data_IF_700240470475
#
_entry.id   IF_700240470475
#
_cell.length_a   1.000
_cell.length_b   1.000
_cell.length_c   1.000
_cell.angle_alpha   90.00
_cell.angle_beta   90.00
_cell.angle_gamma   90.00
#
_symmetry.space_group_name_H-M   'P 1'
#
loop_
_entity.id
_entity.type
_entity.pdbx_description
1 polymer ?
#
# COMPACT_ATOMS: atom_id res chain seq x y z
N UNK A 1 -42.47 4.00 20.20
CA UNK A 1 -42.62 3.94 21.57
C UNK A 1 -40.89 3.89 22.01
N UNK A 2 -40.64 5.15 22.72
CA UNK A 2 -39.39 5.40 23.54
C UNK A 2 -38.58 3.93 24.10
N UNK A 3 -37.10 3.94 23.86
CA UNK A 3 -36.52 2.47 24.45
C UNK A 3 -36.63 2.66 26.05
N UNK A 4 -37.16 1.73 26.73
CA UNK A 4 -36.72 1.74 28.14
C UNK A 4 -35.04 2.09 28.67
N UNK A 5 -35.12 2.76 29.23
CA UNK A 5 -33.76 3.32 29.92
C UNK A 5 -33.85 2.80 31.57
N UNK A 6 -32.66 2.37 32.18
CA UNK A 6 -32.54 2.24 33.82
C UNK A 6 -31.50 3.58 33.54
N UNK A 7 -31.58 4.01 35.22
CA UNK A 7 -30.66 4.89 35.50
C UNK A 7 -29.37 3.86 36.15
N UNK A 8 -28.48 4.33 35.80
CA UNK A 8 -27.21 3.61 36.90
C UNK A 8 -26.35 5.32 37.55
N UNK A 9 -25.78 5.06 38.73
CA UNK A 9 -24.94 6.53 39.10
C UNK A 9 -23.42 5.68 39.65
N UNK A 10 -22.75 6.63 39.20
CA UNK A 10 -21.09 6.00 39.22
C UNK A 10 -20.55 7.28 39.88
N UNK A 11 -18.95 6.70 40.49
CA UNK A 11 -18.39 8.32 40.22
C UNK A 11 -17.23 8.01 39.25
N UNK A 12 -16.87 9.30 38.71
CA UNK A 12 -15.61 9.04 37.98
C UNK A 12 -14.74 10.29 38.56
N UNK A 13 -13.19 9.56 38.16
CA UNK A 13 -11.98 10.67 38.53
C UNK A 13 -12.29 11.80 37.83
N UNK A 14 -11.60 13.21 38.61
CA UNK A 14 -12.20 14.51 38.12
C UNK A 14 -11.44 14.78 36.61
N UNK A 15 -10.47 14.28 36.68
CA UNK A 15 -9.78 14.16 35.00
C UNK A 15 -11.04 13.60 34.21
N UNK A 16 -11.17 12.70 34.22
CA UNK A 16 -12.05 11.86 33.52
C UNK A 16 -13.75 12.31 33.08
N UNK A 17 -14.13 12.85 33.95
CA UNK A 17 -15.31 13.61 34.21
C UNK A 17 -14.98 15.18 33.27
N UNK A 18 -14.11 15.27 33.16
CA UNK A 18 -13.51 17.25 32.47
C UNK A 18 -13.57 16.38 30.92
N UNK A 19 -12.65 15.37 30.93
CA UNK A 19 -12.30 14.90 29.20
C UNK A 19 -13.70 14.32 28.67
N UNK A 20 -14.83 13.74 29.31
CA UNK A 20 -16.22 13.37 28.94
C UNK A 20 -17.14 15.06 28.80
N UNK A 21 -17.06 15.66 29.43
CA UNK A 21 -17.61 16.85 29.19
C UNK A 21 -17.28 17.88 28.23
N UNK A 22 -15.61 18.19 27.80
CA UNK A 22 -15.03 18.44 27.10
C UNK A 22 -15.52 17.75 25.54
N UNK A 23 -15.63 16.39 25.99
CA UNK A 23 -15.89 15.14 24.22
C UNK A 23 -17.20 15.60 23.87
N UNK A 24 -17.89 15.42 24.63
CA UNK A 24 -19.37 15.93 24.59
C UNK A 24 -19.19 17.38 24.04
N UNK A 25 -18.94 18.43 24.61
CA UNK A 25 -19.24 19.77 24.52
C UNK A 25 -18.68 19.95 22.65
N UNK A 26 -17.28 19.52 22.47
CA UNK A 26 -17.19 19.05 21.04
C UNK A 26 -18.04 18.45 20.11
N UNK A 27 -18.64 17.64 19.91
CA UNK A 27 -19.69 16.79 19.10
C UNK A 27 -20.73 17.26 19.55
N UNK A 28 -21.24 18.24 20.33
CA UNK A 28 -22.55 18.64 20.46
C UNK A 28 -23.42 17.75 20.82
N UNK A 29 -23.24 16.42 21.23
CA UNK A 29 -24.16 15.53 22.13
C UNK A 29 -23.79 15.92 23.58
N UNK A 30 -25.00 14.09 24.07
CA UNK A 30 -24.91 14.27 25.52
C UNK A 30 -24.11 13.35 25.98
N UNK A 31 -23.52 13.33 27.14
CA UNK A 31 -22.45 13.06 28.06
C UNK A 31 -23.02 11.37 28.01
N UNK A 32 -24.40 11.47 28.43
CA UNK A 32 -24.98 9.47 28.01
C UNK A 32 -25.32 8.91 27.16
N UNK A 33 -25.02 9.81 25.92
CA UNK A 33 -24.76 9.17 24.53
C UNK A 33 -23.44 8.64 24.89
N UNK A 34 -22.28 9.50 24.52
CA UNK A 34 -21.24 9.26 24.28
C UNK A 34 -20.88 7.63 25.51
N UNK A 35 -21.10 7.84 27.18
CA UNK A 35 -21.16 6.40 27.83
C UNK A 35 -21.80 5.49 26.81
N UNK A 36 -23.17 5.75 26.74
CA UNK A 36 -23.88 4.67 26.14
C UNK A 36 -23.15 3.82 25.08
N UNK A 37 -22.08 4.69 24.22
CA UNK A 37 -21.67 4.52 22.51
C UNK A 37 -20.54 3.32 23.63
N UNK A 38 -19.67 3.89 24.21
CA UNK A 38 -18.38 3.24 24.68
C UNK A 38 -18.19 2.19 25.48
N UNK A 39 -19.89 2.03 26.45
CA UNK A 39 -19.94 1.00 27.08
C UNK A 39 -20.51 -0.17 26.17
N UNK A 40 -21.27 0.32 25.09
CA UNK A 40 -21.87 -0.75 24.06
C UNK A 40 -20.34 -1.47 23.35
N UNK A 41 -19.63 -0.58 22.97
CA UNK A 41 -18.16 -0.72 22.34
C UNK A 41 -17.28 -1.52 22.73
N UNK A 42 -17.35 -1.07 24.27
CA UNK A 42 -16.77 -2.05 25.50
C UNK A 42 -17.09 -3.44 25.88
N UNK A 43 -18.41 -3.58 25.35
CA UNK A 43 -18.51 -4.88 26.16
C UNK A 43 -19.13 -5.48 25.02
N UNK A 44 -18.94 -5.25 23.71
CA UNK A 44 -19.23 -5.90 22.44
C UNK A 44 -17.91 -6.65 22.31
N UNK A 45 -18.35 -8.02 21.87
CA UNK A 45 -17.44 -9.11 22.00
C UNK A 45 -16.56 -9.55 20.58
N UNK A 46 -17.23 -8.16 19.73
CA UNK A 46 -16.63 -8.32 18.22
C UNK A 46 -15.63 -7.03 17.69
N UNK A 47 -15.50 -6.02 18.84
CA UNK A 47 -15.23 -5.02 18.67
C UNK A 47 -13.51 -4.75 18.56
N UNK A 48 -12.45 -5.85 19.59
CA UNK A 48 -10.87 -6.36 18.99
C UNK A 48 -10.91 -6.65 18.12
N UNK A 49 -11.74 -8.08 17.77
CA UNK A 49 -11.76 -9.02 16.94
C UNK A 49 -11.80 -8.79 15.52
N UNK A 50 -13.01 -7.95 15.45
CA UNK A 50 -13.29 -6.77 14.03
C UNK A 50 -11.60 -5.90 13.74
N UNK A 51 -11.17 -5.87 14.71
CA UNK A 51 -10.28 -4.18 14.27
C UNK A 51 -8.76 -5.41 14.21
N UNK A 52 -8.55 -5.69 14.77
CA UNK A 52 -7.43 -7.26 14.23
C UNK A 52 -7.98 -7.93 13.09
N UNK A 53 -9.03 -8.18 12.70
CA UNK A 53 -9.47 -9.00 11.48
C UNK A 53 -9.34 -7.67 10.58
N UNK A 54 -9.47 -6.57 10.88
CA UNK A 54 -9.10 -5.30 9.72
C UNK A 54 -7.36 -5.34 9.39
N UNK A 55 -7.04 -5.03 10.80
CA UNK A 55 -5.65 -5.40 10.95
C UNK A 55 -4.79 -5.67 9.78
N UNK A 56 -4.84 -7.43 10.27
CA UNK A 56 -4.58 -8.52 9.42
C UNK A 56 -4.60 -8.79 7.73
N UNK A 57 -5.81 -8.80 7.96
CA UNK A 57 -6.39 -8.04 6.05
C UNK A 57 -5.35 -7.24 5.11
N UNK A 58 -5.16 -6.17 5.96
CA UNK A 58 -4.50 -5.03 5.46
C UNK A 58 -2.76 -5.31 5.52
N UNK A 59 -2.47 -5.95 6.71
CA UNK A 59 -1.29 -6.63 6.31
C UNK A 59 -1.02 -7.41 5.08
N UNK A 60 -1.94 -8.58 5.06
CA UNK A 60 -1.75 -9.37 4.09
C UNK A 60 -1.54 -8.72 2.47
N UNK A 61 -2.54 -7.75 2.47
CA UNK A 61 -2.29 -7.22 1.64
C UNK A 61 -1.20 -5.99 1.19
N UNK A 62 0.12 -5.34 2.19
CA UNK A 62 0.60 -5.21 2.18
C UNK A 62 1.78 -6.27 2.01
N UNK A 63 1.67 -6.92 2.60
CA UNK A 63 3.11 -8.15 1.73
C UNK A 63 2.75 -8.74 0.93
N UNK A 64 1.35 -9.00 -0.03
CA UNK A 64 1.83 -9.04 -1.35
C UNK A 64 1.94 -8.37 -2.23
N UNK A 65 2.05 -6.80 -1.42
CA UNK A 65 2.27 -5.96 -2.79
C UNK A 65 4.05 -5.95 -2.26
N UNK A 66 4.63 -6.46 -1.53
CA UNK A 66 5.90 -6.23 -1.02
C UNK A 66 6.43 -7.52 -2.02
N UNK A 67 5.64 -8.39 -1.78
CA UNK A 67 6.29 -9.70 -2.79
C UNK A 67 6.13 -9.07 -4.24
N UNK A 68 5.45 -8.48 -5.02
CA UNK A 68 4.65 -8.55 -6.09
C UNK A 68 6.50 -7.02 -6.82
N UNK A 69 6.81 -6.24 -5.66
CA UNK A 69 7.42 -5.22 -5.54
C UNK A 69 9.05 -5.67 -6.26
N UNK A 70 9.48 -6.90 -4.87
CA UNK A 70 10.41 -7.74 -4.97
C UNK A 70 10.79 -8.18 -6.16
N UNK A 71 9.55 -9.08 -6.98
CA UNK A 71 9.68 -9.86 -8.24
C UNK A 71 10.12 -8.35 -9.22
N UNK A 72 9.38 -7.63 -8.93
CA UNK A 72 9.57 -6.17 -10.45
C UNK A 72 11.10 -5.76 -9.97
N UNK A 73 12.06 -5.56 -9.11
CA UNK A 73 12.91 -5.45 -9.07
C UNK A 73 14.08 -6.44 -9.32
N UNK A 74 13.67 -7.87 -8.95
CA UNK A 74 14.51 -9.13 -9.57
C UNK A 74 14.80 -8.94 -11.27
N UNK A 75 13.41 -8.97 -11.78
CA UNK A 75 13.19 -8.83 -13.30
C UNK A 75 14.15 -7.46 -13.77
N UNK A 76 14.07 -6.27 -13.28
CA UNK A 76 14.56 -5.07 -13.62
C UNK A 76 16.08 -5.45 -13.28
N UNK A 77 17.03 -6.02 -12.65
CA UNK A 77 17.97 -6.46 -12.21
C UNK A 77 18.39 -7.58 -13.34
N UNK A 78 17.89 -8.53 -13.51
CA UNK A 78 18.23 -9.14 -14.57
C UNK A 78 18.22 -8.61 -15.69
N UNK A 79 16.86 -7.86 -16.34
CA UNK A 79 16.56 -6.80 -17.22
C UNK A 79 18.26 -6.64 -17.36
N UNK A 80 18.74 -5.47 -16.62
CA UNK A 80 19.79 -4.69 -16.66
C UNK A 80 20.98 -5.31 -16.31
N UNK A 81 21.11 -6.79 -15.97
CA UNK A 81 22.22 -7.78 -16.14
C UNK A 81 23.01 -8.01 -17.91
N UNK A 82 21.73 -9.16 -18.19
CA UNK A 82 21.00 -8.63 -19.64
C UNK A 82 21.89 -7.76 -20.44
N UNK A 83 21.36 -6.59 -20.50
CA UNK A 83 21.72 -5.41 -21.43
C UNK A 83 23.08 -5.11 -21.28
N UNK A 84 23.52 -4.85 -19.60
CA UNK A 84 25.42 -4.97 -19.53
C UNK A 84 26.11 -5.83 -20.56
N UNK A 85 25.88 -6.84 -20.02
CA UNK A 85 26.49 -7.78 -20.55
C UNK A 85 26.23 -7.81 -22.38
N UNK A 86 25.18 -7.67 -22.92
CA UNK A 86 25.19 -7.30 -24.21
C UNK A 86 25.87 -6.10 -25.19
N UNK A 87 25.84 -5.00 -24.19
CA UNK A 87 26.59 -3.97 -24.05
C UNK A 87 28.03 -4.19 -23.96
N UNK A 88 28.56 -4.93 -23.24
CA UNK A 88 29.89 -5.06 -23.02
C UNK A 88 30.15 -5.94 -24.17
N UNK A 89 29.60 -7.03 -25.02
CA UNK A 89 29.95 -7.83 -26.02
C UNK A 89 29.89 -7.00 -27.11
N UNK A 90 28.94 -5.81 -27.35
CA UNK A 90 28.42 -5.21 -29.04
C UNK A 90 29.18 -4.31 -29.14
N UNK A 91 29.92 -3.67 -27.85
CA UNK A 91 30.66 -1.98 -28.09
C UNK A 91 32.04 -2.51 -28.36
N UNK A 92 32.66 -2.54 -29.38
CA UNK A 92 34.10 -2.76 -29.35
C UNK A 92 34.59 -1.35 -28.71
N UNK A 93 35.52 -1.18 -28.34
CA UNK A 93 36.49 0.09 -27.76
C UNK A 93 36.81 1.25 -29.07
N UNK A 94 36.52 2.34 -28.57
CA UNK A 94 36.22 2.98 -30.09
C UNK A 94 38.04 3.65 -29.94
N UNK A 95 38.58 3.92 -31.18
CA UNK A 95 39.30 4.77 -30.97
C UNK A 95 39.57 6.20 -30.85
N UNK A 96 40.70 7.07 -29.83
CA UNK A 96 40.95 7.93 -28.85
C UNK A 96 40.34 8.79 -30.15
N UNK A 97 40.52 8.68 -31.66
CA UNK A 97 39.75 9.74 -32.57
C UNK A 97 38.86 10.29 -32.98
N UNK A 98 37.76 9.29 -31.97
CA UNK A 98 36.73 9.37 -32.67
C UNK A 98 35.90 9.22 -30.94
N UNK A 99 36.26 8.91 -30.33
CA UNK A 99 35.81 8.79 -28.88
C UNK A 99 35.21 10.18 -27.98
N UNK A 100 35.48 11.28 -28.74
CA UNK A 100 34.57 12.22 -28.29
C UNK A 100 33.71 12.72 -29.40
N UNK A 101 33.26 12.63 -30.15
CA UNK A 101 32.21 12.55 -31.32
C UNK A 101 31.10 11.81 -31.04
N UNK A 102 31.71 9.85 -30.59
CA UNK A 102 30.95 8.99 -29.99
C UNK A 102 30.52 9.36 -28.11
N UNK A 103 30.95 10.16 -28.19
CA UNK A 103 30.51 10.37 -26.61
C UNK A 103 29.38 11.50 -26.44
N UNK A 104 29.55 12.32 -27.75
CA UNK A 104 28.74 13.49 -28.05
C UNK A 104 27.42 12.97 -28.58
N UNK A 105 27.70 12.66 -29.28
CA UNK A 105 26.43 11.45 -29.85
C UNK A 105 25.70 10.85 -28.73
N UNK A 106 26.48 9.99 -27.95
CA UNK A 106 25.99 8.96 -27.05
C UNK A 106 25.03 10.52 -25.68
N UNK A 107 25.71 11.40 -25.49
CA UNK A 107 24.99 12.49 -24.68
C UNK A 107 23.61 12.99 -25.14
N UNK A 108 23.76 13.08 -26.44
CA UNK A 108 22.47 13.68 -27.17
C UNK A 108 21.31 12.95 -27.42
N UNK A 109 21.56 11.23 -27.82
CA UNK A 109 20.92 10.59 -27.66
C UNK A 109 19.94 10.14 -26.04
N UNK A 110 20.88 9.71 -25.06
CA UNK A 110 20.48 10.46 -23.71
C UNK A 110 19.34 11.13 -23.43
N UNK A 111 19.78 12.55 -23.91
CA UNK A 111 19.08 13.66 -23.92
C UNK A 111 17.38 13.25 -24.21
N UNK A 112 17.22 13.07 -25.66
CA UNK A 112 16.27 12.34 -26.22
C UNK A 112 15.30 11.32 -25.44
N UNK A 113 16.41 10.19 -25.19
CA UNK A 113 15.27 8.85 -24.27
C UNK A 113 15.25 9.51 -23.32
N UNK A 114 15.61 10.83 -22.54
CA UNK A 114 15.20 10.76 -20.77
C UNK A 114 13.54 11.73 -21.31
N UNK A 115 13.60 12.44 -22.62
CA UNK A 115 12.31 13.48 -22.93
C UNK A 115 11.49 12.56 -23.44
N UNK A 116 11.95 11.35 -24.43
CA UNK A 116 10.53 10.24 -24.40
C UNK A 116 10.51 9.53 -23.41
N UNK A 117 10.75 9.02 -22.25
CA UNK A 117 10.89 8.48 -21.09
C UNK A 117 9.51 9.35 -20.50
N UNK A 118 9.88 11.02 -20.27
CA UNK A 118 9.13 11.79 -19.48
C UNK A 118 7.61 11.93 -20.30
N UNK A 119 7.56 11.93 -21.74
CA UNK A 119 6.17 12.50 -22.34
C UNK A 119 5.80 10.99 -22.00
N UNK A 120 6.55 9.57 -22.19
CA UNK A 120 5.65 8.43 -21.45
C UNK A 120 4.86 7.94 -20.44
N UNK A 121 5.53 8.83 -18.79
CA UNK A 121 5.19 8.40 -18.16
C UNK A 121 4.48 9.62 -17.87
N UNK A 122 4.05 10.91 -17.93
CA UNK A 122 3.39 11.59 -17.93
C UNK A 122 1.61 10.99 -19.03
N UNK A 123 1.91 10.62 -19.95
CA UNK A 123 0.60 10.41 -21.32
C UNK A 123 0.99 9.18 -21.87
N UNK A 124 1.66 8.18 -21.65
CA UNK A 124 1.72 6.83 -22.28
C UNK A 124 1.17 5.62 -20.61
N UNK A 125 0.91 4.58 -21.90
CA UNK A 125 0.51 3.13 -21.09
C UNK A 125 1.35 3.23 -20.38
N UNK A 126 1.08 2.31 -19.24
CA UNK A 126 2.28 1.98 -18.20
C UNK A 126 2.70 0.51 -18.50
N UNK A 127 4.56 0.82 -18.48
CA UNK A 127 4.99 -0.80 -19.10
C UNK A 127 4.27 -1.61 -18.06
N UNK A 128 4.03 -1.63 -16.75
CA UNK A 128 3.18 -2.87 -16.04
C UNK A 128 1.72 -3.21 -16.92
N UNK A 129 1.07 -2.28 -17.33
CA UNK A 129 -0.02 -2.73 -18.40
C UNK A 129 0.47 -3.72 -19.29
N UNK A 130 0.97 -3.85 -19.98
CA UNK A 130 2.00 -4.36 -21.62
C UNK A 130 2.39 -5.77 -20.84
N UNK A 131 2.94 -5.79 -19.73
CA UNK A 131 3.60 -7.06 -19.10
C UNK A 131 2.67 -8.03 -17.89
N UNK A 132 1.30 -7.59 -18.38
CA UNK A 132 0.28 -8.83 -17.71
C UNK A 132 0.75 -9.51 -16.75
N UNK A 133 0.77 -9.71 -15.55
CA UNK A 133 1.24 -10.68 -14.65
C UNK A 133 -0.13 -11.38 -14.23
N UNK A 134 -0.26 -12.65 -15.20
CA UNK A 134 -0.82 -13.85 -14.36
C UNK A 134 -0.18 -14.47 -13.58
N UNK A 135 -0.39 -13.94 -12.33
CA UNK A 135 -0.19 -14.39 -11.11
C UNK A 135 -1.29 -15.55 -10.47
N UNK A 136 -0.57 -17.13 -10.66
CA UNK A 136 -1.85 -17.66 -10.25
C UNK A 136 -2.41 -17.41 -8.82
N UNK A 137 -3.25 -16.83 -8.79
CA UNK A 137 -3.69 -17.01 -7.29
C UNK A 137 -4.13 -18.89 -6.83
N UNK A 138 -3.34 -18.59 -5.75
CA UNK A 138 -3.45 -19.75 -5.40
C UNK A 138 -4.77 -20.51 -4.65
N UNK A 139 -5.22 -21.30 -5.85
CA UNK A 139 -7.23 -22.25 -5.85
C UNK A 139 -7.19 -22.26 -4.02
N UNK A 140 -8.13 -21.81 -3.61
CA UNK A 140 -9.38 -22.70 -2.63
C UNK A 140 -9.02 -23.86 -2.91
N UNK A 141 -8.25 -24.81 -2.27
CA UNK A 141 -9.23 -26.10 -2.52
C UNK A 141 -9.84 -26.32 -0.65
N UNK A 142 -10.85 -25.91 -0.41
CA UNK A 142 -11.73 -25.91 0.46
C UNK A 142 -13.08 -27.03 -0.45
N UNK A 143 -12.36 -28.66 0.25
CA UNK A 143 -12.99 -29.27 -0.48
C UNK A 143 -12.86 -30.06 0.40
N UNK A 144 -13.46 -31.26 1.33
CA UNK A 144 -14.32 -31.91 1.97
C UNK A 144 -14.11 -32.06 3.37
N UNK A 145 -15.27 -31.34 3.89
CA UNK A 145 -15.79 -31.73 5.12
C UNK A 145 -17.24 -31.30 5.27
N UNK A 146 -18.55 -32.67 5.47
CA UNK A 146 -18.30 -33.87 5.68
C UNK A 146 -19.77 -33.83 4.93
N UNK A 147 -20.52 -35.26 5.19
CA UNK A 147 -21.06 -35.74 6.56
C UNK A 147 -20.67 -37.40 6.74
#
# INVERSE_FOLDING_TARGET
>A
MAPKRIKHTFRLPPDLSAQLADFAGRKRIAQAVVVETALASFLSPDGSDRLEAALSRRLDRLSRQADRLAYHVEVSNEALALFIRFWLTNNAPLPDTVLAAAQAMGRERYESFIEALNRRMEFGPRLTNELSFDVPGKTESDAGSAP
#
